data_IF_256217425579
#
_entry.id   IF_256217425579
#
_cell.length_a   1.000
_cell.length_b   1.000
_cell.length_c   1.000
_cell.angle_alpha   90.00
_cell.angle_beta   90.00
_cell.angle_gamma   90.00
#
_symmetry.space_group_name_H-M   'P 1'
#
loop_
_entity.id
_entity.type
_entity.pdbx_description
1 polymer ?
#
# COMPACT_ATOMS: atom_id res chain seq x y z
N UNK A 1 -1.79 -20.35 26.53
CA UNK A 1 -1.39 -20.15 25.10
C UNK A 1 -0.56 -18.97 24.66
N UNK A 2 0.52 -19.19 23.81
CA UNK A 2 1.52 -18.02 23.55
C UNK A 2 0.19 -17.55 22.26
N UNK A 3 0.09 -16.23 22.52
CA UNK A 3 -0.68 -15.29 21.54
C UNK A 3 -0.17 -15.56 20.07
N UNK A 4 -1.19 -15.67 19.55
CA UNK A 4 -1.41 -15.90 17.32
C UNK A 4 -1.06 -14.67 17.23
N UNK A 5 -1.60 -13.56 17.89
CA UNK A 5 -1.56 -11.99 17.00
C UNK A 5 -0.27 -11.26 17.56
N UNK A 6 0.38 -10.51 16.92
CA UNK A 6 1.30 -9.16 17.09
C UNK A 6 0.64 -8.62 18.17
N UNK A 7 0.94 -7.85 19.32
CA UNK A 7 0.12 -6.75 19.88
C UNK A 7 -0.01 -5.51 18.97
N UNK A 8 -0.82 -5.13 18.11
CA UNK A 8 -0.98 -3.60 17.94
C UNK A 8 -2.74 -3.36 17.16
N UNK A 9 -3.15 -3.22 18.07
CA UNK A 9 -4.32 -2.75 17.98
C UNK A 9 -4.89 -1.86 16.94
N UNK A 10 -3.46 -1.55 15.89
CA UNK A 10 -3.98 -0.61 14.92
C UNK A 10 -2.89 -1.12 13.72
N UNK A 11 -2.67 -1.85 13.40
CA UNK A 11 -1.93 -2.85 12.59
C UNK A 11 -2.70 -2.44 10.95
N UNK A 12 -1.70 -2.31 9.83
CA UNK A 12 -1.86 -2.38 8.84
C UNK A 12 -2.72 -3.50 8.09
N UNK A 13 -2.91 -4.60 8.89
CA UNK A 13 -3.81 -5.50 8.22
C UNK A 13 -4.84 -5.74 9.31
N UNK A 14 -4.92 -5.79 10.03
CA UNK A 14 -6.08 -5.65 11.17
C UNK A 14 -7.29 -4.56 10.51
N UNK A 15 -8.23 -5.55 10.58
CA UNK A 15 -9.60 -4.69 10.31
C UNK A 15 -10.83 -4.87 11.26
N UNK A 16 -11.70 -4.37 11.15
CA UNK A 16 -12.92 -3.92 11.71
C UNK A 16 -13.49 -5.43 11.93
N UNK A 17 -13.62 -5.79 13.49
CA UNK A 17 -14.27 -6.73 14.12
C UNK A 17 -15.14 -7.20 13.54
N UNK A 18 -15.44 -8.60 13.50
CA UNK A 18 -16.17 -9.42 13.01
C UNK A 18 -16.88 -10.61 13.82
N UNK A 19 -18.47 -10.41 13.26
CA UNK A 19 -19.48 -11.86 13.59
C UNK A 19 -19.39 -13.22 13.27
N UNK A 20 -19.77 -14.15 13.91
CA UNK A 20 -19.95 -15.34 13.47
C UNK A 20 -21.00 -15.32 12.17
N UNK A 21 -21.86 -14.43 12.45
CA UNK A 21 -22.61 -13.85 11.16
C UNK A 21 -22.14 -13.91 9.85
N UNK A 22 -20.97 -12.70 10.12
CA UNK A 22 -20.68 -12.19 8.85
C UNK A 22 -19.77 -12.85 8.34
N UNK A 23 -18.86 -14.13 9.26
CA UNK A 23 -18.25 -15.59 8.43
C UNK A 23 -19.13 -16.53 7.83
N UNK A 24 -20.14 -16.53 8.20
CA UNK A 24 -21.14 -17.74 7.77
C UNK A 24 -21.96 -16.71 6.02
N UNK A 25 -21.83 -15.35 5.85
CA UNK A 25 -22.15 -14.55 4.83
C UNK A 25 -20.68 -14.43 3.77
N UNK A 26 -19.30 -15.20 4.58
CA UNK A 26 -18.20 -14.78 3.71
C UNK A 26 -18.29 -16.36 3.25
N UNK A 27 -17.94 -17.08 3.75
CA UNK A 27 -18.85 -18.81 3.51
C UNK A 27 -19.29 -19.43 2.34
N UNK A 28 -20.22 -18.77 2.15
CA UNK A 28 -21.38 -18.31 1.80
C UNK A 28 -21.00 -18.12 0.38
N UNK A 29 -20.77 -16.68 0.21
CA UNK A 29 -20.10 -15.77 -0.80
C UNK A 29 -19.03 -16.37 -1.37
N UNK A 30 -17.90 -17.32 -0.74
CA UNK A 30 -16.74 -17.80 -1.69
C UNK A 30 -17.66 -18.97 -2.03
N UNK A 31 -18.29 -19.73 -1.29
CA UNK A 31 -18.81 -21.31 -1.93
C UNK A 31 -17.79 -21.95 -1.48
N UNK A 32 -17.82 -22.14 -0.41
CA UNK A 32 -16.95 -22.75 0.57
C UNK A 32 -17.32 -22.90 2.09
N UNK A 33 -16.53 -24.40 3.03
CA UNK A 33 -16.50 -24.06 4.63
C UNK A 33 -15.06 -23.72 4.95
N UNK A 34 -14.90 -22.18 5.51
CA UNK A 34 -13.48 -22.43 5.97
C UNK A 34 -13.02 -23.02 7.14
N UNK A 35 -11.87 -23.37 7.59
CA UNK A 35 -11.34 -24.10 8.66
C UNK A 35 -11.81 -23.69 9.51
N UNK A 36 -11.82 -24.35 10.76
CA UNK A 36 -12.61 -24.12 12.23
C UNK A 36 -11.41 -23.31 12.70
N UNK A 37 -10.06 -23.48 13.16
CA UNK A 37 -9.12 -22.57 13.58
C UNK A 37 -9.33 -21.50 12.76
N UNK A 38 -9.07 -21.40 11.28
CA UNK A 38 -9.22 -19.86 10.77
C UNK A 38 -10.61 -18.86 11.26
N UNK A 39 -11.90 -19.65 11.32
CA UNK A 39 -12.91 -18.92 11.84
C UNK A 39 -12.18 -18.20 13.47
N UNK A 40 -11.83 -19.49 14.16
CA UNK A 40 -11.45 -18.70 15.80
C UNK A 40 -10.62 -17.89 15.93
N UNK A 41 -9.77 -17.77 14.71
CA UNK A 41 -8.78 -16.63 14.82
C UNK A 41 -9.30 -15.39 14.56
N UNK A 42 -10.23 -15.51 13.44
CA UNK A 42 -10.58 -14.43 12.98
C UNK A 42 -11.68 -13.47 13.52
N UNK A 43 -12.21 -14.64 14.39
CA UNK A 43 -13.47 -14.21 15.45
C UNK A 43 -12.87 -13.60 16.57
N UNK A 44 -11.66 -13.61 16.73
CA UNK A 44 -10.53 -12.90 17.96
C UNK A 44 -10.25 -11.95 17.28
N UNK A 45 -9.52 -11.66 16.32
CA UNK A 45 -9.13 -10.17 15.77
C UNK A 45 -9.00 -10.73 14.22
N UNK A 46 -9.84 -9.98 13.20
CA UNK A 46 -9.87 -10.13 12.26
C UNK A 46 -9.30 -9.68 11.11
N UNK A 47 -7.69 -10.28 11.26
CA UNK A 47 -6.78 -9.76 10.13
C UNK A 47 -6.10 -9.55 10.85
N UNK A 48 -4.69 -9.48 10.45
CA UNK A 48 -3.34 -8.81 10.85
C UNK A 48 -1.85 -9.30 11.12
N UNK A 49 -1.02 -8.76 11.89
CA UNK A 49 0.24 -9.51 12.38
C UNK A 49 0.19 -10.50 13.11
N UNK A 50 1.03 -11.56 12.92
CA UNK A 50 1.17 -12.63 13.71
C UNK A 50 2.92 -12.87 14.09
N UNK A 51 3.00 -13.54 15.30
CA UNK A 51 4.11 -14.02 16.10
C UNK A 51 4.90 -14.80 15.05
N UNK A 52 4.38 -15.34 14.55
CA UNK A 52 5.35 -16.47 14.18
C UNK A 52 4.74 -16.40 12.42
N UNK A 53 6.16 -15.73 11.88
CA UNK A 53 6.07 -15.19 10.60
C UNK A 53 6.81 -15.70 9.63
N UNK A 54 7.02 -17.15 9.74
CA UNK A 54 7.49 -18.05 8.82
C UNK A 54 6.92 -19.61 8.80
N UNK A 55 7.04 -19.98 7.62
CA UNK A 55 6.58 -21.81 7.64
C UNK A 55 7.73 -22.14 6.84
N UNK A 56 8.61 -23.48 7.12
CA UNK A 56 9.75 -24.30 6.84
C UNK A 56 9.26 -25.17 5.62
N UNK A 57 10.42 -25.18 4.58
CA UNK A 57 9.82 -25.71 2.89
C UNK A 57 11.08 -26.33 2.57
N UNK A 58 11.46 -27.30 1.88
CA UNK A 58 12.31 -27.89 1.26
C UNK A 58 12.38 -27.19 -0.06
N UNK A 59 11.38 -26.61 -0.57
CA UNK A 59 11.34 -25.73 -1.77
C UNK A 59 12.32 -24.32 -1.74
N UNK A 60 13.28 -23.78 -2.58
CA UNK A 60 13.46 -22.59 -2.59
C UNK A 60 12.40 -21.88 -3.03
N UNK A 61 12.38 -20.79 -2.77
CA UNK A 61 11.87 -19.75 -3.44
C UNK A 61 12.81 -18.40 -3.75
N UNK A 62 12.37 -17.51 -4.55
CA UNK A 62 12.84 -16.00 -4.91
C UNK A 62 13.72 -15.52 -4.06
N UNK A 63 13.58 -15.76 -2.53
CA UNK A 63 14.34 -15.13 -1.55
C UNK A 63 14.63 -15.70 -0.36
N UNK A 64 14.25 -16.94 0.10
CA UNK A 64 14.87 -18.06 1.07
C UNK A 64 14.97 -19.31 0.35
N UNK A 65 16.19 -20.40 0.63
CA UNK A 65 16.06 -21.52 0.24
C UNK A 65 15.08 -22.75 1.09
N UNK A 66 15.14 -22.35 2.53
CA UNK A 66 14.33 -23.23 3.58
C UNK A 66 12.74 -23.03 4.15
N UNK A 67 12.29 -21.59 3.66
CA UNK A 67 11.14 -21.20 4.43
C UNK A 67 10.57 -20.30 3.25
N UNK A 68 9.02 -20.14 3.63
CA UNK A 68 8.58 -18.96 3.26
C UNK A 68 7.83 -17.97 4.49
N UNK A 69 7.89 -16.76 3.93
CA UNK A 69 6.95 -15.59 4.71
C UNK A 69 5.79 -15.81 4.79
N UNK A 70 5.46 -15.36 6.46
CA UNK A 70 3.86 -15.97 6.71
C UNK A 70 3.91 -14.68 7.57
N UNK A 71 3.83 -13.27 7.71
CA UNK A 71 3.85 -12.52 8.37
C UNK A 71 2.51 -11.73 8.90
N UNK A 72 1.65 -12.04 8.09
CA UNK A 72 -0.02 -11.53 8.69
C UNK A 72 -0.65 -12.37 8.12
N UNK A 73 -1.73 -12.89 8.61
CA UNK A 73 -3.23 -13.08 7.96
C UNK A 73 -4.53 -12.20 7.51
N UNK A 74 -4.76 -12.59 6.72
CA UNK A 74 -5.75 -11.70 5.80
C UNK A 74 -7.08 -12.14 6.47
N UNK A 75 -7.59 -11.06 6.57
CA UNK A 75 -9.13 -11.46 7.55
C UNK A 75 -10.47 -11.39 6.34
N UNK A 76 -11.68 -11.44 7.38
CA UNK A 76 -12.77 -11.30 6.14
C UNK A 76 -13.27 -9.59 6.01
N UNK A 77 -13.04 -9.48 4.80
CA UNK A 77 -13.66 -7.69 4.29
C UNK A 77 -13.76 -7.64 2.53
N UNK A 78 -14.30 -7.12 2.30
CA UNK A 78 -13.81 -6.33 1.29
C UNK A 78 -13.10 -5.29 0.64
N UNK A 79 -12.24 -5.22 -0.05
CA UNK A 79 -11.07 -4.28 -0.07
C UNK A 79 -9.80 -4.18 0.52
N UNK A 80 -9.35 -5.41 0.90
CA UNK A 80 -8.59 -5.80 2.52
C UNK A 80 -8.57 -6.66 2.75
N UNK A 81 -9.19 -7.62 2.23
CA UNK A 81 -9.66 -9.18 2.96
C UNK A 81 -9.77 -10.21 1.88
N UNK A 82 -9.90 -11.59 2.48
CA UNK A 82 -9.95 -12.58 1.36
C UNK A 82 -10.88 -12.93 0.40
N UNK A 83 -12.19 -11.75 0.67
CA UNK A 83 -12.95 -11.92 -0.15
C UNK A 83 -12.85 -11.24 -1.52
N UNK A 84 -11.60 -10.06 -1.52
CA UNK A 84 -10.79 -9.85 -3.12
C UNK A 84 -10.16 -11.11 -3.62
N UNK A 85 -9.54 -11.89 -3.13
CA UNK A 85 -9.69 -13.44 -3.62
C UNK A 85 -10.12 -13.76 -5.24
N UNK A 86 -10.69 -13.81 -5.28
CA UNK A 86 -11.53 -13.59 -6.84
C UNK A 86 -10.98 -13.13 -7.67
N UNK A 87 -10.74 -11.51 -7.40
CA UNK A 87 -10.16 -10.49 -8.27
C UNK A 87 -8.54 -10.47 -8.17
N UNK A 88 -8.05 -10.84 -7.01
CA UNK A 88 -6.74 -11.07 -7.30
C UNK A 88 -6.11 -12.64 -7.80
N UNK A 89 -6.72 -13.44 -7.99
CA UNK A 89 -6.84 -14.87 -8.62
C UNK A 89 -6.71 -13.94 -10.14
N UNK A 90 -7.17 -13.42 -10.68
CA UNK A 90 -7.50 -13.13 -11.94
C UNK A 90 -6.45 -11.74 -12.29
N UNK A 91 -5.90 -11.04 -11.21
CA UNK A 91 -5.05 -9.93 -11.71
C UNK A 91 -3.58 -10.55 -11.67
N UNK A 92 -3.16 -11.86 -10.84
CA UNK A 92 -1.95 -12.36 -10.76
C UNK A 92 -2.04 -13.67 -11.44
N UNK A 93 -3.24 -14.02 -12.55
CA UNK A 93 -3.40 -15.44 -13.41
C UNK A 93 -2.94 -16.40 -12.80
N UNK A 94 -3.38 -16.36 -10.97
CA UNK A 94 -3.60 -17.62 -10.30
C UNK A 94 -4.03 -18.74 -10.58
N UNK A 95 -4.70 -19.60 -10.20
CA UNK A 95 -5.56 -20.64 -10.33
C UNK A 95 -6.84 -20.45 -9.65
N UNK A 96 -8.33 -20.77 -10.63
CA UNK A 96 -9.42 -20.69 -9.95
C UNK A 96 -9.66 -21.63 -8.40
N UNK A 97 -10.29 -21.43 -7.50
CA UNK A 97 -10.93 -22.28 -6.74
C UNK A 97 -9.72 -21.56 -5.60
N UNK A 98 -9.26 -20.91 -5.40
CA UNK A 98 -8.31 -20.72 -4.08
C UNK A 98 -8.73 -19.70 -3.11
N UNK A 99 -8.35 -19.45 -1.71
CA UNK A 99 -8.88 -18.29 -1.12
C UNK A 99 -7.40 -17.76 -0.12
N UNK A 100 -6.86 -16.39 -0.82
CA UNK A 100 -5.73 -16.10 -0.78
C UNK A 100 -5.92 -15.51 0.46
N UNK A 101 -5.05 -15.84 1.64
CA UNK A 101 -4.90 -15.63 3.31
C UNK A 101 -3.92 -15.05 3.87
N UNK A 102 -2.63 -14.71 2.65
CA UNK A 102 -1.25 -14.03 2.54
C UNK A 102 -0.90 -13.76 1.08
N UNK A 103 -0.48 -12.40 1.49
CA UNK A 103 0.43 -12.60 0.06
C UNK A 103 0.34 -10.64 -0.19
N UNK A 104 1.54 -10.04 -1.19
CA UNK A 104 2.12 -9.06 -1.53
C UNK A 104 2.23 -8.42 -2.78
N UNK A 105 1.41 -9.15 -3.52
CA UNK A 105 1.56 -9.33 -5.14
C UNK A 105 2.52 -10.58 -5.89
N UNK A 106 3.82 -10.13 -5.19
CA UNK A 106 4.78 -11.34 -5.99
C UNK A 106 4.92 -12.71 -5.16
N UNK A 107 3.93 -12.65 -4.20
CA UNK A 107 3.83 -14.23 -3.38
C UNK A 107 2.83 -14.07 -2.83
N UNK A 108 1.85 -15.66 -2.84
CA UNK A 108 0.69 -15.61 -2.14
C UNK A 108 0.31 -17.21 -2.03
N UNK A 109 -0.09 -17.06 -0.38
CA UNK A 109 -0.65 -18.22 0.17
C UNK A 109 -1.94 -18.40 0.15
N UNK A 110 -2.52 -19.51 -0.06
CA UNK A 110 -3.73 -19.86 -0.28
C UNK A 110 -4.81 -20.91 0.26
N UNK A 111 -5.43 -20.91 0.96
CA UNK A 111 -6.26 -21.94 0.77
C UNK A 111 -6.38 -22.85 -0.49
N UNK A 112 -6.39 -24.33 -0.49
CA UNK A 112 -6.51 -24.69 -1.95
C UNK A 112 -8.00 -25.15 -2.10
N UNK A 113 -8.93 -25.13 -2.63
CA UNK A 113 -10.24 -25.71 -3.22
C UNK A 113 -10.72 -26.12 -4.01
N UNK A 114 -9.60 -26.47 -5.26
CA UNK A 114 -9.67 -26.83 -6.02
C UNK A 114 -9.87 -27.87 -6.26
N UNK A 115 -9.70 -29.16 -5.04
CA UNK A 115 -10.19 -30.36 -5.19
C UNK A 115 -11.08 -30.92 -3.96
N UNK A 116 -11.70 -29.27 -3.33
CA UNK A 116 -12.41 -30.01 -1.70
C UNK A 116 -13.22 -28.31 -1.74
N UNK A 117 -14.12 -28.76 -1.05
CA UNK A 117 -15.40 -27.63 -0.80
C UNK A 117 -15.11 -27.32 1.19
N UNK A 118 -14.06 -28.03 1.97
CA UNK A 118 -14.03 -28.42 3.16
C UNK A 118 -12.57 -28.67 3.57
N UNK A 119 -11.85 -28.35 4.72
CA UNK A 119 -10.39 -28.89 4.76
C UNK A 119 -9.48 -28.97 3.64
N UNK A 120 -9.20 -27.32 2.76
CA UNK A 120 -8.56 -28.06 2.04
C UNK A 120 -7.01 -27.63 2.50
N UNK A 121 -5.77 -28.17 1.56
CA UNK A 121 -4.39 -27.51 1.94
C UNK A 121 -3.89 -26.42 1.54
N UNK A 122 -2.85 -26.34 2.49
CA UNK A 122 -2.37 -24.86 2.19
C UNK A 122 -1.43 -25.02 0.58
N UNK A 123 -1.18 -24.09 -0.07
CA UNK A 123 -0.88 -23.81 -1.13
C UNK A 123 0.22 -22.41 -0.94
N UNK A 124 1.41 -22.22 -1.59
CA UNK A 124 2.44 -20.94 -2.04
C UNK A 124 2.51 -21.06 -3.46
N UNK A 125 2.82 -19.89 -3.52
CA UNK A 125 2.29 -19.30 -5.12
C UNK A 125 3.89 -18.15 -5.19
N UNK A 126 4.69 -18.40 -6.03
CA UNK A 126 5.50 -17.45 -6.62
C UNK A 126 5.46 -17.18 -7.79
N UNK A 127 4.98 -15.83 -7.54
CA UNK A 127 5.02 -15.24 -9.19
C UNK A 127 6.25 -14.87 -10.09
N UNK A 128 6.95 -14.71 -9.33
CA UNK A 128 7.83 -14.24 -10.24
C UNK A 128 8.69 -15.52 -11.09
N UNK A 129 9.24 -16.46 -10.07
CA UNK A 129 9.33 -17.73 -10.27
C UNK A 129 8.75 -18.49 -11.11
N UNK A 130 7.16 -18.36 -11.60
CA UNK A 130 6.35 -19.28 -11.94
C UNK A 130 6.13 -20.54 -11.08
N UNK A 131 6.45 -20.69 -9.92
CA UNK A 131 6.45 -21.94 -9.21
C UNK A 131 5.13 -21.90 -7.89
N UNK A 132 4.84 -23.37 -7.73
CA UNK A 132 3.85 -23.42 -6.98
C UNK A 132 4.19 -24.59 -6.36
N UNK A 133 4.00 -25.10 -4.70
CA UNK A 133 3.59 -25.83 -4.39
C UNK A 133 3.10 -25.95 -2.57
N UNK A 134 2.31 -27.17 -2.22
CA UNK A 134 2.01 -27.68 -1.07
C UNK A 134 2.31 -27.25 -0.14
N UNK A 135 2.18 -26.44 1.02
CA UNK A 135 2.53 -26.34 2.36
C UNK A 135 2.35 -27.05 3.85
N UNK A 136 1.37 -27.50 3.55
CA UNK A 136 0.57 -28.26 4.43
C UNK A 136 -0.69 -29.21 3.94
N UNK A 137 -1.08 -30.22 4.62
CA UNK A 137 -2.64 -30.94 4.10
C UNK A 137 -3.75 -30.12 4.87
N UNK A 138 -3.82 -29.42 5.91
CA UNK A 138 -4.76 -28.24 6.07
C UNK A 138 -4.26 -26.90 6.87
N UNK A 139 -5.01 -26.51 7.20
CA UNK A 139 -4.57 -24.87 7.82
C UNK A 139 -4.30 -25.10 9.32
N UNK A 140 -4.91 -26.22 10.22
CA UNK A 140 -4.08 -26.91 11.44
C UNK A 140 -2.98 -27.31 11.52
N UNK A 141 -2.17 -28.57 10.52
CA UNK A 141 -1.01 -28.11 9.89
C UNK A 141 -0.53 -27.14 9.60
N UNK A 142 -0.57 -26.26 9.43
CA UNK A 142 0.12 -25.15 8.53
C UNK A 142 0.14 -24.12 9.80
N UNK A 143 -0.27 -23.37 10.57
CA UNK A 143 -0.31 -22.55 11.80
C UNK A 143 0.08 -23.24 12.82
N UNK A 144 0.26 -24.57 13.09
CA UNK A 144 1.36 -25.60 13.79
C UNK A 144 2.46 -25.56 13.37
N UNK A 145 2.94 -25.46 12.44
CA UNK A 145 4.14 -25.71 11.84
C UNK A 145 4.68 -23.93 11.76
N UNK A 146 4.12 -23.35 11.96
CA UNK A 146 4.84 -21.68 12.09
C UNK A 146 5.78 -21.88 12.73
N UNK A 147 6.99 -20.93 12.36
CA UNK A 147 8.15 -20.72 13.58
C UNK A 147 8.03 -18.91 13.92
N UNK A 148 8.94 -18.30 14.46
CA UNK A 148 9.45 -17.45 14.06
C UNK A 148 10.90 -17.21 13.23
N UNK A 149 11.46 -16.99 11.82
CA UNK A 149 12.23 -16.64 11.67
C UNK A 149 12.73 -15.12 11.95
N UNK A 150 14.14 -15.13 12.60
CA UNK A 150 14.72 -13.48 12.23
C UNK A 150 15.61 -13.25 11.42
N UNK A 151 14.78 -12.57 10.30
CA UNK A 151 15.40 -12.14 9.60
C UNK A 151 16.88 -10.78 9.66
N UNK A 152 18.07 -11.24 9.66
CA UNK A 152 19.10 -10.22 9.84
C UNK A 152 18.70 -8.99 8.60
N UNK A 153 18.05 -8.17 9.02
CA UNK A 153 18.68 -7.39 7.92
C UNK A 153 19.89 -7.13 7.46
N UNK A 154 19.92 -7.70 6.74
CA UNK A 154 21.80 -7.13 6.54
C UNK A 154 21.61 -5.85 6.03
N UNK A 155 22.29 -5.14 7.28
CA UNK A 155 22.72 -3.75 7.55
C UNK A 155 23.21 -2.89 5.80
N UNK A 156 24.18 -3.92 5.25
CA UNK A 156 24.43 -3.88 3.99
C UNK A 156 23.22 -3.42 2.66
N UNK A 157 21.86 -4.06 3.27
CA UNK A 157 20.76 -4.33 2.23
C UNK A 157 19.68 -3.67 2.78
N UNK A 158 19.87 -3.45 4.44
CA UNK A 158 19.32 -2.41 4.59
C UNK A 158 19.57 -0.72 3.83
N UNK A 159 20.75 -0.24 3.84
CA UNK A 159 20.44 0.50 2.48
C UNK A 159 20.46 0.09 1.66
N UNK A 160 19.67 -0.95 0.86
CA UNK A 160 18.42 -0.45 0.37
C UNK A 160 17.11 -0.75 0.87
N UNK A 161 17.37 0.03 2.17
CA UNK A 161 16.39 1.16 2.25
C UNK A 161 16.21 2.26 0.53
N UNK A 162 14.89 2.11 0.03
CA UNK A 162 14.89 3.67 -0.62
C UNK A 162 16.01 4.47 0.41
N UNK A 163 16.61 5.01 -0.04
CA UNK A 163 17.64 6.61 0.09
C UNK A 163 16.30 7.15 -0.45
N UNK A 164 15.21 7.42 0.50
CA UNK A 164 15.58 8.80 1.33
C UNK A 164 16.34 9.37 1.91
N UNK A 165 17.55 9.72 0.81
CA UNK A 165 17.93 10.26 1.78
C UNK A 165 17.42 11.59 2.28
N UNK A 166 17.43 11.55 3.71
CA UNK A 166 17.24 12.71 4.26
C UNK A 166 18.55 13.78 3.60
N UNK A 167 18.05 13.88 2.03
CA UNK A 167 18.57 15.32 1.93
C UNK A 167 17.09 16.27 2.18
N UNK A 168 17.25 16.62 3.47
CA UNK A 168 16.33 17.57 3.60
C UNK A 168 16.51 18.85 2.71
N UNK A 169 15.96 19.01 1.67
CA UNK A 169 16.03 20.21 0.97
C UNK A 169 15.78 21.71 1.79
N UNK A 170 16.97 21.82 1.88
CA UNK A 170 17.36 23.42 2.52
C UNK A 170 16.15 24.74 1.65
N UNK A 171 16.18 25.43 2.65
CA UNK A 171 15.38 26.28 1.83
C UNK A 171 16.39 26.92 0.68
N UNK A 172 17.77 27.25 0.45
CA UNK A 172 18.75 27.99 -0.35
C UNK A 172 18.95 26.97 -1.38
N UNK A 173 18.73 25.71 -0.99
CA UNK A 173 18.65 24.71 -2.39
C UNK A 173 17.17 25.02 -2.63
N UNK A 174 16.09 24.95 -2.23
CA UNK A 174 14.67 24.64 -3.16
C UNK A 174 14.46 26.17 -4.03
N UNK A 175 14.96 27.53 -2.88
CA UNK A 175 15.14 29.13 -3.85
C UNK A 175 15.97 28.66 -5.41
N UNK A 176 16.75 28.27 -5.33
CA UNK A 176 18.04 27.25 -5.98
C UNK A 176 17.24 26.57 -7.06
N UNK A 177 16.55 25.74 -6.62
CA UNK A 177 15.97 24.87 -7.65
C UNK A 177 14.51 26.28 -8.32
N UNK A 178 13.65 26.53 -7.51
CA UNK A 178 13.06 27.87 -8.57
C UNK A 178 13.30 28.52 -9.20
N UNK A 179 14.66 29.15 -9.36
CA UNK A 179 14.84 29.63 -10.15
C UNK A 179 15.62 29.15 -11.47
N UNK A 180 15.37 27.66 -11.44
CA UNK A 180 15.60 26.90 -12.90
C UNK A 180 14.45 27.07 -13.70
N UNK A 181 14.21 27.01 -14.74
CA UNK A 181 13.15 27.42 -15.97
C UNK A 181 11.77 26.28 -15.93
N UNK A 182 12.83 25.33 -15.91
CA UNK A 182 11.65 23.98 -15.82
C UNK A 182 12.52 23.64 -14.87
N UNK A 183 11.48 22.57 -14.01
CA UNK A 183 11.86 21.30 -12.59
C UNK A 183 11.37 19.86 -13.56
N UNK A 184 13.10 19.46 -13.28
CA UNK A 184 13.15 18.25 -13.70
C UNK A 184 12.38 17.34 -13.03
N UNK A 185 12.13 15.67 -13.10
CA UNK A 185 11.43 14.96 -12.00
C UNK A 185 12.33 14.60 -10.89
N UNK A 186 13.68 15.06 -10.78
CA UNK A 186 15.12 15.01 -9.43
C UNK A 186 14.49 15.81 -9.18
N UNK A 187 14.11 17.25 -9.44
CA UNK A 187 13.94 18.42 -8.47
C UNK A 187 12.25 18.30 -7.95
N UNK A 188 11.53 17.99 -8.75
CA UNK A 188 10.21 17.59 -7.96
C UNK A 188 9.94 16.71 -7.28
N UNK A 189 10.68 15.80 -6.95
CA UNK A 189 11.07 14.48 -6.28
C UNK A 189 11.31 14.98 -4.82
N UNK A 190 12.75 15.76 -5.19
CA UNK A 190 12.91 16.94 -3.92
C UNK A 190 12.05 17.95 -3.23
N UNK A 191 11.13 18.68 -4.19
CA UNK A 191 10.25 20.07 -3.59
C UNK A 191 9.10 18.98 -2.66
N UNK A 192 9.12 17.93 -2.87
CA UNK A 192 7.60 17.43 -2.70
C UNK A 192 7.72 16.93 -1.07
N UNK A 193 9.09 16.83 -0.55
CA UNK A 193 9.35 16.48 0.97
C UNK A 193 9.92 17.55 1.33
N UNK A 194 9.67 19.54 0.85
CA UNK A 194 10.04 20.35 1.27
C UNK A 194 9.22 20.04 2.24
N UNK A 195 9.29 20.71 4.11
CA UNK A 195 8.84 20.96 5.14
C UNK A 195 7.57 22.01 5.06
N UNK A 196 6.40 21.30 5.44
CA UNK A 196 5.66 22.53 5.11
C UNK A 196 4.69 22.90 6.41
N UNK A 197 6.01 23.41 7.07
CA UNK A 197 5.39 24.12 8.66
C UNK A 197 4.86 25.23 9.27
N UNK A 198 5.66 26.00 8.41
CA UNK A 198 5.72 27.77 8.57
C UNK A 198 4.84 28.40 7.28
N UNK A 199 3.75 28.73 8.13
CA UNK A 199 2.56 29.40 6.94
C UNK A 199 2.96 30.46 5.70
N UNK A 200 4.46 31.69 6.46
CA UNK A 200 4.62 32.16 5.17
C UNK A 200 5.42 31.61 3.98
N UNK A 201 6.08 30.95 4.86
CA UNK A 201 7.30 29.61 3.63
C UNK A 201 6.00 29.51 2.81
N UNK A 202 4.83 28.68 3.60
CA UNK A 202 4.13 28.09 2.84
C UNK A 202 3.36 28.54 1.31
N UNK A 203 2.73 30.35 1.63
CA UNK A 203 2.76 31.33 0.76
C UNK A 203 3.57 31.30 -0.22
N UNK A 204 4.60 31.44 0.63
CA UNK A 204 5.94 31.62 -0.89
C UNK A 204 6.09 30.39 -1.80
N UNK A 205 6.22 29.16 -1.31
CA UNK A 205 6.25 28.01 -2.29
C UNK A 205 5.58 27.72 -2.83
N UNK A 206 3.88 28.35 -2.35
CA UNK A 206 2.77 27.35 -3.90
C UNK A 206 2.69 28.80 -4.86
N UNK A 207 3.03 29.98 -4.03
CA UNK A 207 3.39 31.15 -5.45
C UNK A 207 4.57 30.90 -6.70
N UNK A 208 5.74 30.26 -5.68
CA UNK A 208 6.66 29.86 -6.60
C UNK A 208 6.48 28.42 -7.76
N UNK A 209 5.23 27.49 -6.68
CA UNK A 209 4.58 26.93 -7.85
C UNK A 209 3.77 27.09 -8.85
N UNK A 210 2.85 28.00 -8.66
CA UNK A 210 2.07 28.55 -9.71
C UNK A 210 2.66 29.15 -10.85
N UNK A 211 3.76 29.99 -10.22
CA UNK A 211 5.00 30.53 -11.40
C UNK A 211 5.18 29.37 -12.73
N UNK A 212 5.63 28.03 -11.41
CA UNK A 212 5.99 27.01 -12.69
C UNK A 212 4.95 26.66 -13.63
N UNK A 213 3.86 26.27 -12.78
CA UNK A 213 2.35 25.79 -14.15
C UNK A 213 2.24 26.82 -14.31
N UNK A 214 2.39 27.83 -14.36
CA UNK A 214 1.82 29.01 -15.73
C UNK A 214 3.01 28.95 -16.75
N UNK A 215 3.84 28.77 -16.29
CA UNK A 215 4.92 29.01 -18.07
C UNK A 215 4.98 27.74 -18.39
N UNK A 216 5.06 26.67 -17.91
CA UNK A 216 5.55 24.78 -18.31
C UNK A 216 4.32 24.79 -19.59
N UNK A 217 4.48 24.82 -20.67
CA UNK A 217 3.87 24.71 -21.88
C UNK A 217 3.83 23.10 -22.16
N UNK A 218 4.51 22.35 -22.40
CA UNK A 218 5.08 20.77 -22.21
C UNK A 218 3.98 20.12 -21.23
N UNK A 219 3.23 19.22 -21.87
CA UNK A 219 1.48 18.99 -21.26
C UNK A 219 2.32 17.69 -20.02
N UNK A 220 2.81 16.98 -20.45
CA UNK A 220 3.37 16.21 -19.45
C UNK A 220 4.39 16.13 -18.50
N UNK A 221 5.30 17.46 -18.74
CA UNK A 221 6.31 18.21 -17.74
C UNK A 221 4.87 18.84 -16.95
N UNK A 222 3.49 20.04 -17.25
CA UNK A 222 2.78 20.96 -16.56
C UNK A 222 2.09 19.65 -15.18
N UNK A 223 1.84 18.11 -16.16
CA UNK A 223 1.27 17.38 -15.02
C UNK A 223 1.93 16.96 -14.24
N UNK A 224 3.44 16.46 -14.46
CA UNK A 224 4.69 16.39 -12.91
C UNK A 224 4.33 17.26 -12.16
N UNK A 225 4.52 18.63 -12.64
CA UNK A 225 4.51 19.61 -11.61
C UNK A 225 3.16 20.00 -11.04
N UNK A 226 1.87 19.38 -11.57
CA UNK A 226 0.23 20.07 -10.59
C UNK A 226 0.63 18.23 -9.82
N UNK A 227 0.69 17.36 -10.15
CA UNK A 227 1.33 16.06 -9.47
C UNK A 227 1.61 16.22 -8.16
N UNK A 228 3.27 17.21 -7.88
CA UNK A 228 3.79 16.90 -6.91
C UNK A 228 2.91 17.89 -6.01
N UNK A 229 2.16 18.99 -6.39
CA UNK A 229 1.15 19.30 -5.37
C UNK A 229 0.33 18.94 -4.43
N UNK A 230 -0.39 17.45 -5.16
CA UNK A 230 -1.21 16.48 -4.65
C UNK A 230 -0.09 15.65 -3.63
N UNK A 231 1.38 15.50 -4.08
CA UNK A 231 2.05 15.00 -3.03
C UNK A 231 2.29 15.29 -2.05
N UNK A 232 2.46 16.70 -1.94
CA UNK A 232 2.75 17.43 -1.11
C UNK A 232 1.28 17.49 -0.10
N UNK A 233 0.12 17.19 -0.66
CA UNK A 233 -1.10 17.34 0.02
C UNK A 233 -1.14 15.96 0.95
N UNK A 234 -0.74 14.61 0.41
CA UNK A 234 -0.64 13.50 0.68
C UNK A 234 0.15 13.49 2.37
N UNK A 235 1.57 13.70 1.41
CA UNK A 235 2.36 13.42 2.82
C UNK A 235 2.40 14.75 3.81
N UNK A 236 1.59 15.70 3.58
CA UNK A 236 1.35 16.77 4.70
C UNK A 236 -0.52 16.76 5.13
N UNK A 237 -0.65 15.93 5.70
CA UNK A 237 -2.35 15.97 5.78
C UNK A 237 -2.38 17.21 6.76
N UNK A 238 -1.80 17.12 7.90
CA UNK A 238 -2.45 18.64 8.50
C UNK A 238 -1.43 19.77 8.43
N UNK A 239 -1.11 20.10 6.88
CA UNK A 239 -0.34 21.35 6.14
C UNK A 239 -1.40 22.69 6.83
N UNK A 240 -0.60 23.66 7.40
CA UNK A 240 -1.68 24.70 7.93
C UNK A 240 -1.62 25.79 6.59
N UNK A 241 -3.26 26.07 6.19
CA UNK A 241 -3.64 26.69 5.36
C UNK A 241 -4.55 28.29 5.84
N UNK A 242 -4.40 29.34 5.20
CA UNK A 242 -4.64 30.68 5.35
C UNK A 242 -5.28 31.33 3.95
N UNK A 243 -6.21 31.75 4.17
CA UNK A 243 -7.11 32.65 2.67
C UNK A 243 -6.42 32.65 1.92
N UNK A 244 -4.84 33.56 1.70
CA UNK A 244 -4.18 33.58 0.80
C UNK A 244 -3.37 32.55 -0.13
N UNK A 245 -3.09 31.25 0.72
CA UNK A 245 -2.27 29.79 0.36
C UNK A 245 -3.62 29.11 -0.53
N UNK A 246 -5.15 29.48 0.17
CA UNK A 246 -6.05 29.06 -0.51
C UNK A 246 -6.21 30.19 -1.59
N UNK A 247 -6.43 31.06 -2.01
CA UNK A 247 -6.23 31.84 -3.22
C UNK A 247 -5.02 31.39 -4.66
N UNK A 248 -4.70 31.35 -3.79
CA UNK A 248 -3.13 30.95 -5.08
C UNK A 248 -3.36 29.21 -5.46
N UNK A 249 -3.75 28.45 -4.51
CA UNK A 249 -4.52 26.92 -4.98
C UNK A 249 -5.34 27.16 -6.30
N UNK A 250 -6.62 28.21 -5.63
CA UNK A 250 -7.78 28.36 -6.62
C UNK A 250 -7.53 28.92 -7.79
N UNK A 251 -6.07 29.40 -7.67
CA UNK A 251 -5.49 30.14 -8.98
C UNK A 251 -5.04 29.27 -9.79
N UNK A 252 -4.44 28.17 -9.35
CA UNK A 252 -3.54 26.86 -10.04
C UNK A 252 -4.95 25.95 -10.55
N UNK A 253 -5.60 25.81 -9.77
CA UNK A 253 -6.72 24.84 -10.33
C UNK A 253 -7.85 25.93 -11.50
N UNK A 254 -7.80 26.68 -11.37
CA UNK A 254 -8.64 27.57 -12.82
C UNK A 254 -7.38 27.87 -13.82
N UNK A 255 -6.49 27.31 -13.94
CA UNK A 255 -5.37 27.11 -14.86
C UNK A 255 -5.59 26.11 -15.53
N UNK A 256 -5.12 24.92 -14.10
CA UNK A 256 -5.47 23.67 -14.55
C UNK A 256 -7.02 22.92 -15.85
N UNK A 257 -7.70 23.80 -15.08
CA UNK A 257 -9.08 23.03 -15.77
C UNK A 257 -9.66 23.94 -16.85
N UNK A 258 -8.46 24.88 -17.30
CA UNK A 258 -8.38 25.58 -19.14
C UNK A 258 -7.63 24.67 -19.74
N UNK A 259 -7.24 23.95 -19.70
CA UNK A 259 -6.15 22.57 -19.85
C UNK A 259 -6.88 21.40 -20.89
N UNK A 260 -6.92 21.13 -22.22
CA UNK A 260 -7.43 20.25 -23.13
C UNK A 260 -7.44 19.02 -22.98
N UNK A 261 -5.95 18.56 -22.39
CA UNK A 261 -5.79 17.39 -21.65
C UNK A 261 -6.63 16.92 -20.21
N UNK A 262 -7.39 15.88 -20.81
CA UNK A 262 -8.19 15.51 -19.27
C UNK A 262 -7.40 14.97 -17.88
N UNK A 263 -6.27 14.55 -18.20
CA UNK A 263 -5.26 14.42 -17.36
C UNK A 263 -4.71 14.98 -16.09
N UNK A 264 -4.73 16.52 -16.95
CA UNK A 264 -4.01 17.82 -16.12
C UNK A 264 -5.48 18.57 -15.66
N UNK A 265 -6.59 18.62 -15.68
CA UNK A 265 -7.77 18.73 -15.70
C UNK A 265 -8.41 18.16 -14.36
N UNK A 266 -8.15 16.92 -14.42
CA UNK A 266 -8.04 16.04 -13.37
C UNK A 266 -7.32 15.96 -12.27
N UNK A 267 -5.95 16.66 -12.65
CA UNK A 267 -5.00 16.98 -11.49
C UNK A 267 -5.55 18.11 -10.55
N UNK A 268 -6.18 19.21 -11.55
CA UNK A 268 -6.98 20.12 -11.12
C UNK A 268 -8.02 20.20 -10.42
N UNK A 269 -8.97 19.10 -10.56
CA UNK A 269 -10.04 18.76 -9.54
C UNK A 269 -9.63 18.42 -8.35
N UNK A 270 -8.29 17.31 -8.43
CA UNK A 270 -7.69 16.53 -7.31
C UNK A 270 -7.38 17.58 -6.22
N UNK A 271 -6.53 18.71 -6.55
CA UNK A 271 -6.35 19.61 -5.84
C UNK A 271 -7.46 20.47 -5.10
N UNK A 272 -8.46 20.52 -5.93
CA UNK A 272 -9.72 21.55 -5.68
C UNK A 272 -10.09 20.37 -4.53
N UNK A 273 -10.08 19.24 -4.41
CA UNK A 273 -10.82 18.34 -3.03
C UNK A 273 -9.26 18.51 -2.20
N UNK A 274 -8.94 18.51 -2.34
CA UNK A 274 -7.81 18.56 -0.90
C UNK A 274 -8.16 19.91 -0.31
N UNK A 275 -8.14 20.96 -0.88
CA UNK A 275 -8.39 22.59 -0.61
C UNK A 275 -9.96 22.64 0.00
N UNK A 276 -10.76 22.09 -0.51
CA UNK A 276 -12.12 21.80 0.19
C UNK A 276 -12.56 21.90 1.50
N UNK A 277 -11.48 22.99 2.21
CA UNK A 277 -12.33 23.74 3.00
C UNK A 277 -12.86 25.30 2.72
N UNK A 278 -13.06 25.49 1.43
CA UNK A 278 -13.62 26.78 0.87
C UNK A 278 -14.88 26.90 0.92
#
# INVERSE_FOLDING_TARGET
>A
MKSFWEIDDEGYYTLKKITAEEVAKAEKKLGVTLPDTYKKLILEQNGGYIVHNAFPTAHSNSWAEDHIQFNHLLGIAEDEGIMDSAYLIKEWELPEGLVLINGDGHTWVAMDYRKTKENPAIHYFDVEMEEDFKLANSFDEFIQGLYTAEYAVDEEAAEVEYELTEVYLSKEELEAIFELDVLDEGNLYKIQYYPMVDLNEIEWFFKKMQYHIEKTKDEDALYQVADTILCIFLLNQNMPINEKISEVLYQIVKFLEKNKDPLIVNQGKQIAMQTSFL
#
